data_IF_971737243281
#
_entry.id   IF_971737243281
#
_cell.length_a   1.000
_cell.length_b   1.000
_cell.length_c   1.000
_cell.angle_alpha   90.00
_cell.angle_beta   90.00
_cell.angle_gamma   90.00
#
_symmetry.space_group_name_H-M   'P 1'
#
loop_
_entity.id
_entity.type
_entity.pdbx_description
1 polymer ?
#
# COMPACT_ATOMS: atom_id res chain seq x y z
N UNK A 1 9.89 -12.88 -9.02
CA UNK A 1 10.47 -11.74 -9.92
C UNK A 1 10.09 -10.23 -9.25
N UNK A 2 10.83 -9.64 -8.71
CA UNK A 2 10.25 -7.97 -8.62
C UNK A 2 11.50 -7.27 -9.72
N UNK A 3 10.36 -6.70 -10.51
CA UNK A 3 10.46 -5.61 -11.48
C UNK A 3 11.17 -4.39 -11.49
N UNK A 4 12.18 -4.47 -11.71
CA UNK A 4 12.74 -2.61 -11.63
C UNK A 4 12.15 -1.67 -12.58
N UNK A 5 11.55 -0.93 -12.43
CA UNK A 5 11.76 0.38 -13.53
C UNK A 5 12.03 1.78 -12.69
N UNK A 6 12.51 2.23 -14.05
CA UNK A 6 12.79 3.61 -13.88
C UNK A 6 12.01 5.08 -14.80
N UNK A 7 11.62 5.94 -13.80
CA UNK A 7 10.83 7.29 -13.84
C UNK A 7 11.63 7.91 -15.24
N UNK A 8 10.98 7.95 -16.47
CA UNK A 8 11.13 8.80 -17.43
C UNK A 8 12.20 9.90 -17.43
N UNK A 9 11.13 10.85 -16.74
CA UNK A 9 11.65 12.54 -16.24
C UNK A 9 12.35 12.40 -15.01
N UNK A 10 12.16 12.07 -13.66
CA UNK A 10 12.82 12.07 -12.50
C UNK A 10 14.40 11.20 -12.41
N UNK A 11 14.23 10.02 -13.23
CA UNK A 11 15.32 9.36 -12.58
C UNK A 11 15.11 8.81 -11.72
N UNK A 12 14.18 8.62 -11.07
CA UNK A 12 13.92 7.70 -9.78
C UNK A 12 13.18 5.65 -10.31
N UNK A 13 14.06 5.24 -9.29
CA UNK A 13 13.79 3.61 -9.58
C UNK A 13 12.63 3.11 -8.92
N UNK A 14 11.80 2.59 -9.25
CA UNK A 14 11.10 1.51 -8.20
C UNK A 14 10.76 -0.09 -8.32
N UNK A 15 10.75 -0.36 -7.63
CA UNK A 15 10.64 -2.06 -7.96
C UNK A 15 8.90 -2.77 -7.60
N UNK A 16 8.95 -3.42 -8.52
CA UNK A 16 7.30 -3.50 -8.27
C UNK A 16 7.33 -5.21 -8.15
N UNK A 17 7.04 -5.01 -6.82
CA UNK A 17 6.33 -6.34 -6.17
C UNK A 17 5.08 -7.28 -5.89
N UNK A 18 4.16 -6.53 -7.19
CA UNK A 18 3.16 -6.59 -7.08
C UNK A 18 3.01 -8.31 -7.67
N UNK A 19 2.41 -9.15 -6.80
CA UNK A 19 2.36 -10.53 -7.29
C UNK A 19 0.85 -10.75 -8.02
N UNK A 20 1.11 -11.74 -9.58
CA UNK A 20 -0.59 -11.72 -9.83
C UNK A 20 -1.31 -12.22 -8.97
N UNK A 21 -2.57 -11.84 -8.89
CA UNK A 21 -3.78 -11.96 -8.60
C UNK A 21 -4.04 -13.43 -8.27
N UNK A 22 -4.50 -14.36 -7.29
CA UNK A 22 -4.68 -15.89 -7.17
C UNK A 22 -6.22 -16.06 -7.31
N UNK A 23 -7.28 -17.07 -7.75
CA UNK A 23 -7.92 -16.91 -7.90
C UNK A 23 -8.09 -17.86 -6.55
N UNK A 24 -8.38 -17.46 -5.45
CA UNK A 24 -9.40 -17.61 -4.29
C UNK A 24 -10.65 -16.72 -4.10
N UNK A 25 -11.05 -17.80 -4.41
CA UNK A 25 -12.78 -17.96 -3.81
C UNK A 25 -13.61 -16.38 -4.71
N UNK A 26 -14.63 -16.37 -4.14
CA UNK A 26 -15.25 -15.52 -4.88
C UNK A 26 -14.95 -13.51 -5.33
N UNK A 27 -15.05 -13.23 -6.30
CA UNK A 27 -14.13 -11.61 -6.38
C UNK A 27 -15.60 -11.03 -6.28
N UNK A 28 -15.60 -9.79 -5.52
CA UNK A 28 -16.23 -8.33 -5.47
C UNK A 28 -15.80 -7.72 -7.07
N UNK A 29 -17.06 -7.48 -7.77
CA UNK A 29 -17.04 -7.17 -8.92
C UNK A 29 -17.50 -5.28 -8.34
N UNK A 30 -17.27 -4.42 -9.11
CA UNK A 30 -17.82 -3.22 -8.66
C UNK A 30 -19.24 -2.98 -9.68
N UNK A 31 -19.22 -3.45 -10.65
CA UNK A 31 -20.76 -3.53 -11.54
C UNK A 31 -21.68 -4.32 -10.88
N UNK A 32 -21.44 -5.09 -9.41
CA UNK A 32 -22.69 -5.72 -8.47
C UNK A 32 -23.06 -4.82 -7.47
N UNK A 33 -22.20 -3.61 -7.47
CA UNK A 33 -22.73 -2.72 -6.48
C UNK A 33 -22.89 -1.26 -6.70
N UNK A 34 -23.15 -1.15 -8.24
CA UNK A 34 -23.50 -0.23 -8.82
C UNK A 34 -24.88 -0.01 -8.59
N UNK A 35 -25.18 0.84 -8.43
CA UNK A 35 -27.36 1.14 -8.97
C UNK A 35 -27.04 1.83 -9.74
N UNK A 36 -28.82 0.51 -10.30
CA UNK A 36 -28.86 1.64 -11.97
C UNK A 36 -28.94 3.30 -12.33
N UNK A 37 -29.36 4.26 -11.18
CA UNK A 37 -28.55 5.42 -11.38
C UNK A 37 -27.91 6.00 -10.04
N UNK A 38 -26.73 6.24 -10.65
CA UNK A 38 -25.55 7.19 -10.04
C UNK A 38 -26.01 8.69 -10.10
N UNK A 39 -25.72 9.43 -9.04
CA UNK A 39 -25.73 10.49 -8.96
C UNK A 39 -24.68 11.40 -10.14
N UNK A 40 -25.06 12.39 -10.30
CA UNK A 40 -24.21 13.15 -11.10
C UNK A 40 -22.50 13.22 -10.67
N UNK A 41 -21.73 13.35 -11.04
CA UNK A 41 -20.15 12.78 -10.48
C UNK A 41 -19.77 14.98 -10.26
N UNK A 42 -18.90 15.23 -9.23
CA UNK A 42 -18.87 16.58 -9.14
C UNK A 42 -17.87 16.93 -10.40
N UNK A 43 -17.74 17.76 -10.74
CA UNK A 43 -16.86 18.46 -11.69
C UNK A 43 -15.40 18.20 -11.60
N UNK A 44 -15.02 18.30 -10.32
CA UNK A 44 -13.47 18.09 -9.54
C UNK A 44 -13.50 17.44 -8.60
N UNK A 45 -13.03 16.33 -7.92
CA UNK A 45 -12.63 15.87 -6.71
C UNK A 45 -10.90 15.80 -6.14
N UNK A 46 -10.66 16.61 -5.28
CA UNK A 46 -9.04 16.40 -4.93
C UNK A 46 -9.41 15.60 -3.41
N UNK A 47 -9.33 14.42 -3.26
CA UNK A 47 -8.80 13.60 -2.12
C UNK A 47 -8.04 13.55 -1.40
N UNK A 48 -6.85 13.37 -2.46
CA UNK A 48 -5.58 13.74 -2.07
C UNK A 48 -4.88 15.33 -0.90
N UNK A 49 -5.78 16.34 -1.37
CA UNK A 49 -5.75 17.58 -0.90
C UNK A 49 -4.58 17.69 1.02
N UNK A 50 -5.62 16.67 1.21
CA UNK A 50 -5.15 16.47 2.81
C UNK A 50 -4.16 16.03 3.62
N UNK A 51 -3.66 14.75 2.57
CA UNK A 51 -2.53 14.02 2.28
C UNK A 51 -1.19 14.32 1.91
N UNK A 52 -1.32 15.14 1.10
CA UNK A 52 -0.45 15.16 -0.18
C UNK A 52 1.32 14.73 0.34
N UNK A 53 1.23 15.74 1.93
CA UNK A 53 2.79 15.63 2.15
C UNK A 53 3.17 14.09 2.47
N UNK A 54 2.17 13.17 2.73
CA UNK A 54 2.43 11.66 2.94
C UNK A 54 2.41 10.69 2.11
N UNK A 55 1.86 11.04 0.99
CA UNK A 55 1.89 11.09 -0.40
C UNK A 55 2.96 10.70 -1.19
N UNK A 56 3.85 11.77 -0.87
CA UNK A 56 4.93 11.99 -1.25
C UNK A 56 6.22 10.77 -1.17
N UNK A 57 5.86 10.43 0.25
CA UNK A 57 6.98 9.59 0.60
C UNK A 57 6.94 8.14 0.01
N UNK A 58 7.95 7.88 -0.16
CA UNK A 58 8.31 6.51 -1.19
C UNK A 58 8.09 5.38 -0.41
N UNK A 59 8.18 5.30 0.87
CA UNK A 59 8.08 4.09 1.87
C UNK A 59 9.13 2.65 1.71
N UNK A 60 10.19 3.67 0.93
CA UNK A 60 11.09 2.46 0.31
C UNK A 60 11.00 1.77 -1.00
N UNK A 61 10.25 2.40 -1.23
CA UNK A 61 9.42 1.57 -2.91
C UNK A 61 10.57 1.48 -4.08
N UNK A 62 11.85 2.32 -3.16
CA UNK A 62 12.90 2.21 -4.24
C UNK A 62 13.78 1.31 -4.19
N UNK A 63 13.81 0.69 -2.87
CA UNK A 63 14.63 -0.49 -2.92
C UNK A 63 14.08 -1.62 -3.06
N UNK A 64 12.99 -1.86 -2.08
CA UNK A 64 12.22 -2.89 -1.55
C UNK A 64 10.64 -2.87 -2.77
N UNK A 65 10.76 -4.04 -2.94
CA UNK A 65 9.39 -4.69 -3.63
C UNK A 65 8.20 -4.72 -3.33
N UNK A 66 7.63 -3.37 -2.14
CA UNK A 66 6.86 -3.26 -1.24
C UNK A 66 5.68 -2.71 -1.83
N UNK A 67 5.97 -2.21 -2.92
CA UNK A 67 4.31 -1.04 -3.54
C UNK A 67 3.08 -1.51 -3.38
N UNK A 68 2.84 -2.71 -3.26
CA UNK A 68 1.24 -2.92 -2.10
C UNK A 68 1.26 -2.50 -0.91
N UNK A 69 2.33 -2.31 0.06
CA UNK A 69 2.44 -2.24 1.43
C UNK A 69 2.46 -0.90 1.32
N UNK A 70 3.16 -0.08 0.67
CA UNK A 70 3.57 1.45 0.51
C UNK A 70 1.83 1.82 -0.46
N UNK A 71 1.54 1.64 -1.00
CA UNK A 71 0.23 1.74 -1.19
C UNK A 71 -0.75 2.03 -0.63
N UNK A 72 -0.68 0.82 0.32
CA UNK A 72 -1.54 0.28 1.75
C UNK A 72 -1.52 2.13 2.95
N UNK A 73 -0.21 2.14 3.16
CA UNK A 73 0.11 3.43 3.46
C UNK A 73 -0.58 4.93 2.99
N UNK A 74 -0.34 4.93 1.87
CA UNK A 74 -0.75 6.01 0.86
C UNK A 74 -2.54 6.17 0.91
N UNK A 75 -3.26 4.62 1.21
CA UNK A 75 -4.34 4.78 1.21
C UNK A 75 -4.97 5.04 2.50
N UNK A 76 -4.58 4.76 3.57
CA UNK A 76 -4.62 4.68 5.01
C UNK A 76 -4.31 6.49 5.57
N UNK A 77 -3.16 7.02 4.35
CA UNK A 77 -3.14 8.22 4.84
C UNK A 77 -4.26 9.21 4.37
N UNK A 78 -4.89 9.21 3.46
CA UNK A 78 -5.74 9.26 2.13
C UNK A 78 -7.50 9.33 3.16
N UNK A 79 -7.28 8.30 3.48
CA UNK A 79 -9.20 8.22 4.68
C UNK A 79 -8.58 8.90 6.09
N UNK A 80 -7.56 8.94 6.84
CA UNK A 80 -7.26 9.43 7.86
C UNK A 80 -7.50 11.25 7.43
N UNK A 81 -6.49 11.81 6.57
CA UNK A 81 -6.38 13.00 6.11
C UNK A 81 -7.81 13.71 5.90
N UNK A 82 -8.82 12.89 4.95
CA UNK A 82 -9.76 12.98 4.76
C UNK A 82 -10.61 13.23 5.83
N UNK A 83 -10.94 11.97 7.00
CA UNK A 83 -11.43 11.64 8.29
C UNK A 83 -11.05 13.28 9.51
N UNK A 84 -10.02 13.64 8.93
CA UNK A 84 -9.89 14.43 10.22
C UNK A 84 -8.23 15.79 9.66
N UNK A 85 -9.20 16.56 8.86
CA UNK A 85 -8.34 17.16 7.54
C UNK A 85 -7.12 17.75 8.04
N UNK A 86 -5.67 17.26 7.56
CA UNK A 86 -4.91 18.11 7.90
C UNK A 86 -3.72 17.06 8.43
N UNK A 87 -4.42 15.87 9.15
CA UNK A 87 -3.82 14.80 10.18
C UNK A 87 -3.73 13.30 9.71
N UNK A 88 -2.86 13.60 8.38
CA UNK A 88 -3.61 12.07 8.00
C UNK A 88 -2.28 11.09 8.71
N UNK A 89 -2.33 9.84 8.65
CA UNK A 89 -1.51 8.73 8.83
C UNK A 89 -0.28 8.57 8.60
N UNK A 90 1.00 8.60 8.97
CA UNK A 90 2.23 8.52 8.68
C UNK A 90 2.83 7.61 9.09
N UNK A 91 3.51 6.59 8.01
CA UNK A 91 4.13 5.14 8.72
C UNK A 91 5.64 5.62 8.66
N UNK A 92 6.49 5.16 9.40
CA UNK A 92 7.83 4.99 9.14
C UNK A 92 8.41 4.02 8.19
N UNK A 93 9.81 3.42 7.87
CA UNK A 93 9.71 2.55 7.62
C UNK A 93 10.26 1.40 8.03
N UNK A 94 10.36 1.57 9.01
CA UNK A 94 10.30 0.04 10.12
C UNK A 94 8.98 -0.53 10.39
N UNK A 95 7.91 0.48 10.15
CA UNK A 95 6.54 0.37 9.98
C UNK A 95 6.12 -0.88 8.91
N UNK A 96 6.81 0.15 8.10
CA UNK A 96 6.02 -0.84 6.62
C UNK A 96 6.95 -1.72 6.51
N UNK A 97 8.71 -2.27 7.10
CA UNK A 97 8.96 -3.64 6.39
C UNK A 97 8.16 -4.42 7.50
N UNK A 98 7.90 -4.15 8.82
CA UNK A 98 7.12 -4.70 9.17
C UNK A 98 6.12 -5.42 9.02
N UNK A 99 5.14 -4.74 8.24
CA UNK A 99 3.78 -4.59 7.52
C UNK A 99 4.35 -5.93 6.18
N UNK A 100 5.23 -5.59 5.70
CA UNK A 100 6.29 -6.19 4.60
C UNK A 100 6.59 -7.49 4.79
N UNK A 101 7.12 -7.96 6.33
CA UNK A 101 7.54 -8.88 6.49
C UNK A 101 6.23 -10.06 6.70
N UNK A 102 5.11 -9.34 7.41
CA UNK A 102 3.95 -10.02 8.12
C UNK A 102 3.09 -10.81 7.01
N UNK A 103 3.29 -9.92 5.81
CA UNK A 103 2.37 -9.75 4.73
C UNK A 103 3.36 -10.85 3.57
N UNK A 104 4.38 -10.21 3.28
CA UNK A 104 5.09 -10.65 2.34
C UNK A 104 6.09 -11.77 2.45
N UNK A 105 6.66 -11.69 3.86
CA UNK A 105 7.35 -12.73 4.18
C UNK A 105 8.92 -12.24 3.97
N UNK A 106 8.94 -10.99 3.86
CA UNK A 106 10.19 -10.16 3.57
C UNK A 106 11.27 -10.01 4.93
N UNK A 107 12.48 -10.53 5.02
CA UNK A 107 13.01 -10.50 6.04
C UNK A 107 14.49 -9.88 5.59
N UNK A 108 14.50 -8.92 6.02
CA UNK A 108 15.69 -7.49 6.39
C UNK A 108 17.15 -7.63 6.42
N UNK A 109 17.38 -8.94 7.42
CA UNK A 109 18.21 -9.14 7.53
C UNK A 109 18.94 -10.15 6.76
N UNK A 110 18.09 -10.82 5.24
CA UNK A 110 18.84 -11.37 4.41
C UNK A 110 19.16 -10.17 3.62
N UNK A 111 19.48 -9.06 3.57
CA UNK A 111 19.78 -7.91 2.19
C UNK A 111 21.20 -7.93 2.55
N UNK A 112 22.50 -8.25 1.23
CA UNK A 112 23.78 -8.66 0.77
C UNK A 112 23.74 -7.17 1.21
N UNK A 113 25.58 -6.76 0.98
CA UNK A 113 25.88 -5.54 0.81
C UNK A 113 25.85 -4.78 -0.27
N UNK A 114 25.38 -5.49 -1.47
CA UNK A 114 24.76 -4.78 -2.39
C UNK A 114 23.49 -4.65 -2.50
N UNK A 115 22.55 -5.09 -1.57
CA UNK A 115 21.33 -4.38 -1.47
C UNK A 115 20.47 -5.98 -2.17
N UNK A 116 20.82 -6.66 -2.33
CA UNK A 116 19.98 -7.78 -2.74
C UNK A 116 19.19 -8.83 -1.87
N UNK A 117 18.26 -9.13 -1.75
CA UNK A 117 17.77 -10.14 -0.75
C UNK A 117 16.76 -10.81 -1.39
N UNK A 118 17.45 -12.59 -0.80
CA UNK A 118 16.23 -13.41 -1.66
C UNK A 118 14.65 -13.12 -1.09
N UNK A 119 14.27 -12.84 -0.11
CA UNK A 119 13.31 -12.97 0.18
C UNK A 119 12.02 -11.59 -0.28
N UNK A 120 13.06 -10.74 -0.71
CA UNK A 120 12.21 -9.46 -1.65
C UNK A 120 11.41 -9.92 -2.93
N UNK A 121 10.26 -10.74 -2.72
CA UNK A 121 9.50 -11.51 -3.44
C UNK A 121 8.35 -11.04 -3.92
N UNK A 122 7.98 -9.16 -3.06
CA UNK A 122 6.61 -8.63 -3.50
C UNK A 122 5.65 -9.75 -2.55
N UNK A 123 4.49 -8.86 -2.60
CA UNK A 123 2.98 -9.27 -1.79
C UNK A 123 1.84 -9.20 -2.94
N UNK A 124 1.08 -9.91 -2.43
CA UNK A 124 -0.12 -10.02 -3.75
C UNK A 124 -1.50 -9.17 -2.70
N UNK A 125 -1.72 -8.27 -3.46
CA UNK A 125 -3.24 -7.50 -2.94
C UNK A 125 -3.80 -7.84 -1.54
N UNK A 126 -4.75 -8.98 -2.49
CA UNK A 126 -5.48 -9.82 -2.05
C UNK A 126 -4.98 -10.01 -0.29
N UNK A 127 -4.41 -11.06 -0.37
CA UNK A 127 -3.18 -11.41 1.21
C UNK A 127 -2.85 -10.11 1.68
N UNK A 128 -2.78 -9.00 1.39
CA UNK A 128 -2.44 -7.51 2.10
C UNK A 128 -3.78 -7.06 2.33
N UNK A 129 -4.83 -6.74 1.98
CA UNK A 129 -6.13 -6.48 2.34
C UNK A 129 -6.57 -7.30 3.44
N UNK A 130 -6.73 -8.97 3.56
CA UNK A 130 -6.86 -9.60 3.55
C UNK A 130 -6.26 -9.63 5.50
N UNK A 131 -4.96 -9.13 5.15
CA UNK A 131 -4.37 -8.95 6.76
C UNK A 131 -4.77 -7.31 7.45
N UNK A 132 -5.08 -6.63 6.08
CA UNK A 132 -5.57 -5.53 6.94
C UNK A 132 -6.33 -5.52 7.68
N UNK A 133 -7.77 -6.33 6.87
CA UNK A 133 -9.27 -6.57 7.35
C UNK A 133 -9.02 -7.29 8.85
N UNK A 134 -7.97 -7.80 9.34
CA UNK A 134 -8.27 -9.15 10.27
C UNK A 134 -7.41 -8.59 11.46
N UNK A 135 -6.33 -7.77 11.35
CA UNK A 135 -5.35 -7.30 11.77
C UNK A 135 -4.60 -5.54 12.04
N UNK A 136 -5.59 -5.19 11.56
CA UNK A 136 -5.17 -3.75 11.66
C UNK A 136 -4.05 -3.62 10.70
N UNK A 137 -3.42 -2.46 10.79
CA UNK A 137 -2.43 -2.12 9.60
C UNK A 137 -0.93 -1.93 10.63
N UNK A 138 -1.59 -1.73 11.91
CA UNK A 138 -0.32 -1.79 13.10
C UNK A 138 -1.26 -2.10 14.63
N UNK A 139 -1.18 -3.22 14.63
CA UNK A 139 -2.16 -4.06 15.95
C UNK A 139 -1.04 -3.41 17.32
N UNK A 140 -1.59 -2.52 18.18
CA UNK A 140 -1.28 -2.34 19.66
C UNK A 140 -0.70 -0.48 19.21
N UNK A 141 -0.69 -0.10 18.01
CA UNK A 141 0.22 1.24 18.02
C UNK A 141 -0.43 2.40 17.66
N UNK A 142 -1.29 1.92 16.44
CA UNK A 142 -2.41 2.83 16.02
C UNK A 142 -3.96 2.51 15.90
N UNK A 143 -4.75 3.60 16.59
CA UNK A 143 -6.08 2.94 16.69
C UNK A 143 -6.62 2.06 15.55
N UNK A 144 -6.98 0.74 15.42
CA UNK A 144 -7.66 -0.26 14.72
C UNK A 144 -8.46 0.42 13.50
N UNK A 145 -7.86 0.57 12.23
CA UNK A 145 -8.29 0.86 11.26
C UNK A 145 -8.61 -0.35 10.47
N UNK A 146 -9.51 -0.85 10.97
CA UNK A 146 -9.97 -1.65 10.35
C UNK A 146 -10.67 -1.68 9.17
N UNK A 147 -10.93 -2.20 7.61
CA UNK A 147 -11.64 -1.95 6.82
C UNK A 147 -12.56 -2.84 6.87
N UNK A 148 -14.12 -2.32 6.95
CA UNK A 148 -15.50 -2.94 6.99
C UNK A 148 -15.63 -4.01 5.30
#
# INVERSE_FOLDING_TARGET
MVTVITHPETGRTFKLGRKRPIARGPRFRLKNYLRLTLPTPPTETNYAANSISVLENIYGNDVEGDCVIAGMGHIAANLTGNATPGQPIEFTLDQINKLYSAIGGFDPSQTDVNGNNPTDNGCNEVDALNYWQNNGLLPGEIVEHKIA
#
